data_IF_236054847020
#
_entry.id   IF_236054847020
#
_cell.length_a   1.000
_cell.length_b   1.000
_cell.length_c   1.000
_cell.angle_alpha   90.00
_cell.angle_beta   90.00
_cell.angle_gamma   90.00
#
_symmetry.space_group_name_H-M   'P 1'
#
loop_
_entity.id
_entity.type
_entity.pdbx_description
1 polymer ?
#
# COMPACT_ATOMS: atom_id res chain seq x y z
N UNK A 1 -2.14 -3.16 1.47
CA UNK A 1 -0.61 -3.09 1.08
C UNK A 1 -0.24 -3.60 -0.79
N UNK A 2 -1.37 -4.09 -1.26
CA UNK A 2 -1.51 -4.68 -2.52
C UNK A 2 -0.82 -3.27 -3.37
N UNK A 3 -1.72 -2.21 -2.94
CA UNK A 3 -0.72 -0.75 -4.39
C UNK A 3 0.65 -0.95 -4.23
N UNK A 4 1.52 -0.77 -3.00
CA UNK A 4 2.72 -0.77 -3.09
C UNK A 4 3.51 -2.47 -3.90
N UNK A 5 2.64 -3.17 -3.54
CA UNK A 5 3.15 -4.70 -4.35
C UNK A 5 2.94 -4.92 -6.03
N UNK A 6 1.78 -4.09 -6.50
CA UNK A 6 1.49 -3.66 -7.51
C UNK A 6 2.80 -3.07 -8.34
N UNK A 7 3.13 -1.81 -7.58
CA UNK A 7 3.97 -0.87 -7.86
C UNK A 7 5.32 -1.73 -8.28
N UNK A 8 5.83 -2.16 -6.78
CA UNK A 8 7.37 -3.04 -6.74
C UNK A 8 6.86 -3.80 -8.29
N UNK A 9 6.27 -4.74 -8.56
CA UNK A 9 6.42 -5.94 -9.49
C UNK A 9 6.22 -5.02 -10.52
N UNK A 10 5.59 -3.73 -11.16
CA UNK A 10 5.29 -3.06 -12.31
C UNK A 10 6.94 -2.67 -12.61
N UNK A 11 7.82 -2.22 -11.80
CA UNK A 11 9.45 -1.93 -11.12
C UNK A 11 10.22 -2.85 -11.85
N UNK A 12 10.18 -4.10 -11.25
CA UNK A 12 11.10 -5.25 -11.52
C UNK A 12 10.43 -5.24 -12.64
N UNK A 13 9.56 -5.60 -13.44
CA UNK A 13 9.14 -6.14 -15.01
C UNK A 13 9.81 -4.85 -15.90
N UNK A 14 10.22 -3.90 -15.36
CA UNK A 14 10.91 -2.74 -16.11
C UNK A 14 12.48 -2.08 -15.97
N UNK A 15 12.68 -3.07 -15.13
CA UNK A 15 13.99 -3.55 -14.76
C UNK A 15 14.94 -2.25 -14.85
N UNK A 16 16.20 -1.65 -15.91
CA UNK A 16 16.59 -0.31 -15.71
C UNK A 16 15.54 0.64 -16.08
N UNK A 17 14.56 0.73 -16.77
CA UNK A 17 13.94 1.82 -16.86
C UNK A 17 12.92 2.16 -15.62
N UNK A 18 12.92 1.69 -14.50
CA UNK A 18 12.82 1.62 -13.13
C UNK A 18 13.27 3.00 -12.61
N UNK A 19 14.12 3.31 -12.98
CA UNK A 19 15.11 4.52 -12.33
C UNK A 19 14.71 5.74 -12.75
N UNK A 20 13.55 5.77 -14.23
CA UNK A 20 13.61 6.84 -14.63
C UNK A 20 12.27 7.87 -13.56
N UNK A 21 12.59 9.21 -13.62
CA UNK A 21 11.48 10.07 -13.48
C UNK A 21 10.43 10.13 -13.89
N UNK A 22 9.36 9.18 -13.67
CA UNK A 22 7.91 8.93 -14.29
C UNK A 22 7.28 8.45 -13.82
N UNK A 23 5.90 8.37 -14.42
CA UNK A 23 4.39 7.87 -13.75
C UNK A 23 4.75 6.44 -13.17
N UNK A 24 5.23 5.52 -13.26
CA UNK A 24 5.79 4.27 -12.53
C UNK A 24 6.40 5.08 -10.83
N UNK A 25 8.16 5.35 -11.43
CA UNK A 25 7.90 5.88 -10.16
C UNK A 25 7.72 6.79 -9.34
N UNK A 26 6.72 7.44 -9.54
CA UNK A 26 5.65 8.36 -8.85
C UNK A 26 4.86 7.81 -8.32
N UNK A 27 4.03 6.68 -8.78
CA UNK A 27 3.19 5.95 -8.13
C UNK A 27 3.72 5.32 -7.62
N UNK A 28 4.81 4.43 -7.43
CA UNK A 28 5.64 3.66 -6.31
C UNK A 28 6.00 4.53 -5.08
N UNK A 29 6.00 5.86 -5.35
CA UNK A 29 6.50 6.80 -4.11
C UNK A 29 5.09 7.13 -3.28
N UNK A 30 4.31 7.37 -4.25
CA UNK A 30 3.22 7.27 -3.29
C UNK A 30 2.26 6.45 -2.91
N UNK A 31 2.54 5.36 -3.78
CA UNK A 31 1.99 3.80 -3.30
C UNK A 31 2.30 3.78 -1.53
N UNK A 32 3.56 3.95 -1.59
CA UNK A 32 4.73 4.03 0.25
C UNK A 32 3.00 4.40 1.47
N UNK A 33 2.80 5.74 0.84
CA UNK A 33 1.90 6.21 1.26
C UNK A 33 0.73 5.55 1.89
N UNK A 34 0.18 4.96 0.98
CA UNK A 34 -0.87 4.27 1.49
C UNK A 34 -1.22 3.51 2.31
N UNK A 35 -0.45 3.13 2.98
CA UNK A 35 -0.60 2.19 4.11
C UNK A 35 -0.56 2.92 5.60
N UNK A 36 -0.47 4.50 5.56
CA UNK A 36 -0.46 5.23 6.47
C UNK A 36 -1.66 6.13 6.78
N UNK A 37 -1.66 6.70 5.23
CA UNK A 37 -2.57 7.50 5.04
C UNK A 37 -3.45 7.76 5.23
N UNK A 38 -4.64 8.64 5.64
CA UNK A 38 -6.00 8.68 6.25
C UNK A 38 -6.38 7.64 6.88
N UNK A 39 -5.03 7.45 8.09
CA UNK A 39 -5.35 5.99 9.37
C UNK A 39 -4.51 4.81 8.94
N UNK A 40 -4.21 4.15 9.15
CA UNK A 40 -3.13 2.92 8.95
C UNK A 40 -3.93 1.55 8.95
N UNK A 41 -3.28 1.09 7.95
CA UNK A 41 -3.99 -0.56 7.73
C UNK A 41 -3.91 -1.19 8.89
N UNK A 42 -3.33 -1.67 10.07
CA UNK A 42 -3.22 -2.03 11.19
C UNK A 42 -4.43 -1.81 12.26
N UNK A 43 -4.98 -0.18 12.29
CA UNK A 43 -5.69 0.18 12.64
C UNK A 43 -7.30 -0.05 11.75
N UNK A 44 -7.16 0.73 10.31
CA UNK A 44 -8.57 -0.26 9.82
C UNK A 44 -8.76 -1.60 10.06
N UNK A 45 -7.85 -2.49 10.44
CA UNK A 45 -8.14 -4.10 10.20
C UNK A 45 -8.83 -4.44 11.35
N UNK A 46 -8.36 -3.58 12.74
CA UNK A 46 -8.66 -3.60 13.67
C UNK A 46 -9.97 -3.20 13.89
N UNK A 47 -11.16 -1.97 13.15
CA UNK A 47 -11.79 -1.55 13.38
C UNK A 47 -12.87 -2.25 12.29
N UNK A 48 -12.01 -3.17 11.38
CA UNK A 48 -12.97 -4.20 10.44
C UNK A 48 -13.32 -5.55 11.46
N UNK A 49 -12.33 -5.65 12.30
CA UNK A 49 -12.27 -7.30 13.15
C UNK A 49 -13.46 -6.30 14.52
N UNK A 50 -13.93 -5.54 14.83
CA UNK A 50 -14.02 -5.18 16.30
C UNK A 50 -16.04 -5.58 15.28
N UNK A 51 -16.38 -4.22 13.87
CA UNK A 51 -17.28 -3.59 13.47
C UNK A 51 -17.99 -4.83 12.44
N UNK A 52 -17.08 -5.63 11.71
CA UNK A 52 -17.98 -6.93 10.78
C UNK A 52 -17.52 -7.85 11.78
N UNK A 53 -16.94 -8.63 12.30
CA UNK A 53 -16.48 -9.72 12.65
C UNK A 53 -16.89 -9.75 14.50
N UNK A 54 -17.26 -8.78 14.87
CA UNK A 54 -18.26 -8.70 16.24
C UNK A 54 -16.58 -9.56 17.26
N UNK A 55 -15.37 -8.99 17.25
CA UNK A 55 -14.10 -9.56 18.02
C UNK A 55 -13.96 -8.26 18.85
N UNK A 56 -13.76 -8.84 19.85
CA UNK A 56 -13.26 -8.27 20.95
C UNK A 56 -12.11 -7.35 20.57
N UNK A 57 -12.35 -5.82 21.27
CA UNK A 57 -11.04 -5.08 20.84
C UNK A 57 -9.42 -5.15 22.17
N UNK A 58 -8.52 -5.42 21.41
CA UNK A 58 -7.33 -5.18 22.72
C UNK A 58 -6.96 -4.01 22.64
#
# INVERSE_FOLDING_TARGET
>A
ELDVELHEAALDLRGQEAELDDAWSKGWQFALSGPIYAGTNEIQRNIAAERVLGLPRK
#
